data_IF_342610319607
#
_entry.id   IF_342610319607
#
_cell.length_a   1.000
_cell.length_b   1.000
_cell.length_c   1.000
_cell.angle_alpha   90.00
_cell.angle_beta   90.00
_cell.angle_gamma   90.00
#
_symmetry.space_group_name_H-M   'P 1'
#
loop_
_entity.id
_entity.type
_entity.pdbx_description
1 polymer ?
#
# COMPACT_ATOMS: atom_id res chain seq x y z
N UNK A 1 14.97 -0.58 13.33
CA UNK A 1 13.84 -0.25 12.41
C UNK A 1 14.08 0.38 11.95
N UNK A 2 15.03 0.20 10.49
CA UNK A 2 15.14 1.06 9.19
C UNK A 2 13.34 0.65 8.28
N UNK A 3 12.68 1.85 8.13
CA UNK A 3 11.60 1.83 7.38
C UNK A 3 12.07 2.71 5.75
N UNK A 4 11.96 1.58 4.81
CA UNK A 4 11.95 1.97 3.78
C UNK A 4 10.64 3.05 2.82
N UNK A 5 11.04 4.34 3.00
CA UNK A 5 9.94 5.59 2.48
C UNK A 5 10.17 5.86 1.08
N UNK A 6 8.63 5.62 0.74
CA UNK A 6 8.90 5.81 -1.04
C UNK A 6 7.61 6.48 -1.41
N UNK A 7 8.25 7.88 -1.50
CA UNK A 7 7.17 8.81 -1.58
C UNK A 7 5.85 8.94 -2.53
N UNK A 8 5.56 8.24 -3.47
CA UNK A 8 4.60 7.93 -3.79
C UNK A 8 4.59 6.79 -4.82
N UNK A 9 3.99 6.46 -5.88
CA UNK A 9 3.41 4.97 -6.33
C UNK A 9 4.40 5.61 -7.70
N UNK A 10 4.73 6.12 -7.88
CA UNK A 10 5.32 6.72 -9.18
C UNK A 10 7.03 6.49 -9.44
N UNK A 11 7.28 6.83 -8.02
CA UNK A 11 8.56 6.57 -7.50
C UNK A 11 8.94 4.30 -7.24
N UNK A 12 8.03 3.53 -7.29
CA UNK A 12 8.07 2.33 -7.42
C UNK A 12 9.19 1.84 -8.50
N UNK A 13 9.78 0.53 -8.32
CA UNK A 13 10.79 -0.27 -9.39
C UNK A 13 9.19 -1.22 -9.86
N UNK A 14 10.00 -1.30 -10.94
CA UNK A 14 8.70 -2.21 -11.66
C UNK A 14 8.53 -4.01 -10.74
N UNK A 15 9.21 -4.51 -9.97
CA UNK A 15 9.21 -5.32 -9.10
C UNK A 15 8.15 -5.13 -8.00
N UNK A 16 8.12 -3.82 -7.49
CA UNK A 16 7.46 -3.29 -6.45
C UNK A 16 6.32 -2.67 -7.16
N UNK A 17 5.91 -2.39 -8.51
CA UNK A 17 4.80 -2.29 -9.53
C UNK A 17 3.88 -3.50 -9.53
N UNK A 18 4.43 -4.47 -9.66
CA UNK A 18 4.20 -5.52 -9.78
C UNK A 18 3.67 -6.49 -8.50
N UNK A 19 4.58 -6.26 -7.35
CA UNK A 19 3.67 -6.60 -6.14
C UNK A 19 2.48 -6.20 -5.16
N UNK A 20 2.62 -4.67 -5.71
CA UNK A 20 1.64 -3.67 -5.49
C UNK A 20 0.43 -4.23 -5.85
N UNK A 21 0.44 -4.14 -7.32
CA UNK A 21 -0.73 -4.36 -8.64
C UNK A 21 -1.47 -5.86 -7.83
N UNK A 22 -0.76 -7.05 -7.55
CA UNK A 22 -1.30 -8.04 -7.07
C UNK A 22 -2.04 -7.93 -5.93
N UNK A 23 -1.93 -7.06 -5.11
CA UNK A 23 -2.12 -6.69 -3.83
C UNK A 23 -3.49 -5.96 -4.63
N UNK A 24 -3.59 -5.22 -4.72
CA UNK A 24 -5.01 -4.27 -5.77
C UNK A 24 -5.55 -5.20 -6.59
N UNK A 25 -5.40 -6.18 -6.82
CA UNK A 25 -6.18 -6.98 -7.64
C UNK A 25 -7.11 -7.57 -6.63
N UNK A 26 -6.64 -8.35 -5.62
CA UNK A 26 -6.93 -9.05 -4.26
C UNK A 26 -8.05 -8.68 -3.48
N UNK A 27 -7.61 -6.90 -3.46
CA UNK A 27 -8.26 -6.51 -1.81
C UNK A 27 -8.81 -5.12 -2.12
N UNK A 28 -8.84 -4.41 -3.41
CA UNK A 28 -9.64 -3.35 -4.33
C UNK A 28 -11.03 -3.78 -4.19
N UNK A 29 -11.83 -4.78 -4.16
CA UNK A 29 -13.13 -5.13 -4.19
C UNK A 29 -13.63 -5.12 -2.57
N UNK A 30 -12.56 -5.31 -1.86
CA UNK A 30 -13.06 -4.76 -0.12
C UNK A 30 -12.86 -3.36 0.38
N UNK A 31 -12.83 -2.42 -0.36
CA UNK A 31 -12.55 -1.31 -0.01
C UNK A 31 -13.89 -0.32 -0.25
N UNK A 32 -14.47 0.04 0.39
CA UNK A 32 -15.79 0.71 0.87
C UNK A 32 -15.43 1.78 -0.63
N UNK A 33 -14.52 2.18 -0.92
CA UNK A 33 -14.41 3.53 -1.83
C UNK A 33 -13.13 3.61 -2.70
N UNK A 34 -13.28 2.48 -3.88
CA UNK A 34 -11.87 2.17 -4.26
C UNK A 34 -11.27 3.24 -5.46
N UNK A 35 -12.10 4.44 -5.28
CA UNK A 35 -11.60 5.63 -6.05
C UNK A 35 -10.61 6.16 -5.29
N UNK A 36 -11.32 6.70 -3.64
CA UNK A 36 -10.36 7.05 -2.90
C UNK A 36 -8.77 6.33 -2.94
N UNK A 37 -8.86 5.01 -2.71
CA UNK A 37 -8.08 4.22 -3.04
C UNK A 37 -6.94 3.74 -4.00
N UNK A 38 -7.21 4.65 -4.79
CA UNK A 38 -6.39 4.05 -6.24
C UNK A 38 -5.02 4.61 -5.94
N UNK A 39 -4.21 4.16 -7.42
CA UNK A 39 -2.46 4.35 -7.31
C UNK A 39 -2.45 5.72 -6.89
N UNK A 40 -2.93 6.58 -8.12
CA UNK A 40 -2.58 7.99 -7.68
C UNK A 40 -3.04 8.92 -6.49
N UNK A 41 -3.70 7.92 -5.53
CA UNK A 41 -3.66 9.12 -4.68
C UNK A 41 -2.75 8.26 -3.28
N UNK A 42 -1.98 7.37 -3.43
CA UNK A 42 -1.34 7.13 -2.74
C UNK A 42 0.09 7.86 -2.65
N UNK A 43 0.14 8.63 -1.20
CA UNK A 43 0.72 9.71 -0.88
C UNK A 43 2.61 9.57 -0.63
N UNK A 44 2.18 8.01 0.03
CA UNK A 44 3.64 7.70 1.12
C UNK A 44 3.46 5.75 0.74
N UNK A 45 4.21 5.16 0.45
CA UNK A 45 4.43 3.88 0.77
C UNK A 45 5.77 3.73 1.59
N UNK A 46 5.10 2.73 3.15
CA UNK A 46 6.44 2.16 3.93
C UNK A 46 6.51 0.86 3.79
N UNK A 47 7.89 0.42 3.82
CA UNK A 47 7.92 -0.64 3.56
C UNK A 47 8.73 -0.75 5.14
N UNK A 48 8.06 -2.26 5.72
CA UNK A 48 8.74 -2.75 7.16
C UNK A 48 9.53 -3.91 6.24
N UNK A 49 11.01 -4.27 6.26
CA UNK A 49 11.94 -5.38 5.38
C UNK A 49 11.85 -6.27 6.50
N UNK A 50 11.57 -6.28 7.65
CA UNK A 50 12.29 -7.23 9.20
C UNK A 50 10.30 -8.02 9.31
N UNK A 51 9.19 -7.02 9.14
CA UNK A 51 7.81 -7.97 9.49
C UNK A 51 7.35 -8.33 7.70
N UNK A 52 7.92 -7.77 6.42
CA UNK A 52 7.63 -8.12 5.48
C UNK A 52 6.45 -7.14 4.92
N UNK A 53 5.82 -5.94 5.82
CA UNK A 53 4.98 -5.46 6.14
C UNK A 53 4.59 -4.18 5.13
N UNK A 54 3.68 -3.59 4.35
CA UNK A 54 3.76 -2.43 4.01
C UNK A 54 2.69 -1.85 4.40
N UNK A 55 2.55 -0.32 4.26
CA UNK A 55 1.80 0.62 4.75
C UNK A 55 1.55 1.84 3.69
N UNK A 56 0.31 1.72 3.03
CA UNK A 56 0.15 2.62 1.77
C UNK A 56 -0.72 4.05 2.71
N UNK A 57 -0.15 5.38 2.31
CA UNK A 57 -0.63 6.36 2.97
C UNK A 57 -1.06 7.00 2.00
N UNK A 58 -2.68 7.71 1.98
CA UNK A 58 -3.48 7.93 1.09
C UNK A 58 -3.84 9.76 1.29
N UNK A 59 -3.57 10.66 0.31
CA UNK A 59 -4.28 11.59 0.41
C UNK A 59 -5.31 12.48 1.24
N UNK A 60 -6.36 10.98 1.30
CA UNK A 60 -7.16 11.17 2.26
C UNK A 60 -7.21 11.32 3.38
N UNK A 61 -5.73 10.69 3.88
CA UNK A 61 -5.56 10.45 5.03
C UNK A 61 -5.24 9.16 5.69
N UNK A 62 -6.29 8.32 4.61
CA UNK A 62 -6.40 6.80 5.12
C UNK A 62 -4.66 5.97 5.40
N UNK A 63 -4.99 5.21 6.24
CA UNK A 63 -3.57 4.20 6.16
C UNK A 63 -4.16 2.85 5.71
N UNK A 64 -3.79 1.80 4.79
CA UNK A 64 -3.85 0.63 4.62
C UNK A 64 -2.66 -0.34 4.49
N UNK A 65 -2.62 -1.08 5.52
CA UNK A 65 -2.00 -2.20 5.67
C UNK A 65 -1.64 -3.84 4.86
N UNK A 66 -1.07 -3.94 4.83
CA UNK A 66 -0.70 -5.41 4.01
C UNK A 66 0.43 -6.05 4.78
N UNK A 67 -0.03 -7.18 5.10
CA UNK A 67 0.87 -8.33 6.07
C UNK A 67 1.41 -9.09 4.85
N UNK A 68 2.50 -10.09 5.92
CA UNK A 68 2.36 -11.11 4.80
C UNK A 68 1.84 -11.96 5.08
N UNK A 69 1.13 -12.44 5.82
CA UNK A 69 -0.34 -13.30 5.76
C UNK A 69 -1.33 -12.98 4.71
N UNK A 70 -1.45 -11.88 3.83
CA UNK A 70 -2.10 -11.48 3.05
C UNK A 70 -3.53 -10.82 3.30
N UNK A 71 -3.13 -10.52 4.91
CA UNK A 71 -4.12 -9.60 5.26
C UNK A 71 -4.10 -8.16 4.98
N UNK A 72 -4.91 -7.40 4.29
CA UNK A 72 -5.60 -5.81 3.89
C UNK A 72 -6.39 -5.49 5.01
N UNK A 73 -5.90 -4.36 5.49
CA UNK A 73 -6.80 -3.25 6.60
C UNK A 73 -6.44 -1.75 6.84
N UNK A 74 -7.77 -1.76 7.19
CA UNK A 74 -7.40 0.22 7.43
C UNK A 74 -6.66 0.48 8.72
N UNK A 75 -5.80 0.80 8.98
CA UNK A 75 -5.64 1.38 10.35
C UNK A 75 -6.58 2.83 10.18
N UNK A 76 -6.90 2.68 12.23
CA UNK A 76 -7.31 4.24 12.20
C UNK A 76 -6.20 5.22 12.73
#
# INVERSE_FOLDING_TARGET
>A
MEWNQIPGYDQLDEDQIERLSLVYARHMDTLDDPAAYAKENILEIKRNQEQHSLALYFKNGDVINYTPEGEWFKSV
#
